data_IF_707764770437
#
_entry.id   IF_707764770437
#
_cell.length_a   1.000
_cell.length_b   1.000
_cell.length_c   1.000
_cell.angle_alpha   90.00
_cell.angle_beta   90.00
_cell.angle_gamma   90.00
#
_symmetry.space_group_name_H-M   'P 1'
#
loop_
_entity.id
_entity.type
_entity.pdbx_description
1 polymer ?
#
# COMPACT_ATOMS: atom_id res chain seq x y z
N UNK A 1 -18.72 8.57 9.68
CA UNK A 1 -17.58 8.42 9.85
C UNK A 1 -16.62 8.30 9.24
N UNK A 2 -16.61 7.41 7.69
CA UNK A 2 -15.94 6.65 6.90
C UNK A 2 -15.33 7.20 6.20
N UNK A 3 -15.67 9.03 5.69
CA UNK A 3 -15.41 9.42 4.71
C UNK A 3 -14.89 10.66 5.54
N UNK A 4 -13.87 10.38 7.03
CA UNK A 4 -13.17 11.41 7.27
C UNK A 4 -11.62 10.97 7.35
N UNK A 5 -11.24 9.37 7.27
CA UNK A 5 -10.52 9.15 7.08
C UNK A 5 -9.79 8.78 5.94
N UNK A 6 -10.26 8.91 4.80
CA UNK A 6 -10.16 9.35 3.57
C UNK A 6 -9.24 10.47 2.73
N UNK A 7 -9.63 11.58 3.54
CA UNK A 7 -9.26 13.04 3.64
C UNK A 7 -7.83 13.26 4.44
N UNK A 8 -7.16 12.57 5.21
CA UNK A 8 -5.73 13.92 5.50
C UNK A 8 -5.25 13.32 4.26
N UNK A 9 -5.69 14.64 3.55
CA UNK A 9 -4.37 15.38 2.74
C UNK A 9 -3.50 15.64 3.50
N UNK A 10 -2.40 15.39 3.17
CA UNK A 10 -1.07 15.83 3.73
C UNK A 10 -0.97 17.28 3.11
N UNK A 11 -0.90 18.22 3.71
CA UNK A 11 -0.52 19.46 2.91
C UNK A 11 1.11 19.40 2.57
N UNK A 12 2.20 18.19 3.58
CA UNK A 12 3.26 18.58 3.49
C UNK A 12 3.48 18.03 2.34
N UNK A 13 2.79 16.67 1.27
CA UNK A 13 3.12 16.03 0.62
C UNK A 13 2.93 16.59 -0.87
N UNK A 14 2.30 17.85 -1.11
CA UNK A 14 2.32 18.45 -2.12
C UNK A 14 3.37 19.82 -2.20
N UNK A 15 3.99 19.88 -0.93
CA UNK A 15 4.87 21.09 -0.94
C UNK A 15 6.50 20.49 -1.27
N UNK A 16 6.33 19.09 -0.75
CA UNK A 16 7.21 18.48 -1.16
C UNK A 16 7.74 17.87 -2.73
N UNK A 17 6.12 17.63 -3.24
CA UNK A 17 6.22 17.16 -4.94
C UNK A 17 6.84 18.69 -5.47
N UNK A 18 6.47 19.57 -5.06
CA UNK A 18 6.42 20.86 -5.82
C UNK A 18 8.50 21.25 -5.61
N UNK A 19 8.31 21.17 -4.40
CA UNK A 19 9.91 21.41 -4.13
C UNK A 19 11.17 20.54 -5.00
N UNK A 20 10.30 18.93 -5.11
CA UNK A 20 11.04 18.06 -5.83
C UNK A 20 11.10 18.91 -7.63
N UNK A 21 10.46 18.80 -7.30
CA UNK A 21 10.03 19.38 -8.84
C UNK A 21 10.96 20.46 -9.20
N UNK A 22 10.65 21.74 -8.09
CA UNK A 22 11.64 22.83 -8.77
C UNK A 22 13.36 22.32 -8.63
N UNK A 23 13.88 21.61 -7.46
CA UNK A 23 15.00 20.79 -7.35
C UNK A 23 15.63 20.08 -8.70
N UNK A 24 14.27 19.82 -8.94
CA UNK A 24 15.08 18.74 -10.63
C UNK A 24 15.23 19.41 -11.66
N UNK A 25 14.56 20.86 -12.07
CA UNK A 25 14.43 21.34 -12.79
C UNK A 25 15.73 22.47 -12.83
N UNK A 26 16.20 22.74 -11.23
CA UNK A 26 17.42 23.72 -10.84
C UNK A 26 18.47 22.61 -11.17
N UNK A 27 18.57 21.59 -11.19
CA UNK A 27 19.96 21.05 -11.30
C UNK A 27 19.82 20.33 -13.28
N UNK A 28 19.34 20.91 -13.86
CA UNK A 28 18.99 20.48 -15.08
C UNK A 28 18.67 19.77 -15.64
N UNK A 29 18.11 18.48 -14.86
CA UNK A 29 17.18 16.96 -14.47
C UNK A 29 15.81 17.40 -15.56
N UNK A 30 15.50 17.98 -16.65
CA UNK A 30 14.31 18.06 -17.38
C UNK A 30 13.27 16.74 -17.28
N UNK A 31 13.93 15.86 -17.83
CA UNK A 31 13.37 14.26 -17.89
C UNK A 31 12.81 13.64 -16.41
N UNK A 32 13.12 14.11 -15.57
CA UNK A 32 13.36 13.39 -14.42
C UNK A 32 11.92 14.35 -14.21
N UNK A 33 12.27 15.80 -14.22
CA UNK A 33 10.77 16.42 -13.96
C UNK A 33 9.83 16.49 -14.57
N UNK A 34 9.57 16.23 -15.69
CA UNK A 34 8.52 15.64 -16.56
C UNK A 34 8.10 14.27 -16.15
N UNK A 35 8.67 13.35 -16.21
CA UNK A 35 8.54 12.37 -15.78
C UNK A 35 7.70 12.09 -14.33
N UNK A 36 8.13 13.10 -13.14
CA UNK A 36 7.87 13.11 -11.83
C UNK A 36 6.51 13.97 -12.14
N UNK A 37 6.47 14.81 -12.44
CA UNK A 37 4.78 15.53 -12.86
C UNK A 37 3.88 14.71 -13.51
N UNK A 38 4.20 13.62 -14.40
CA UNK A 38 3.49 12.55 -14.75
C UNK A 38 3.15 11.23 -13.99
N UNK A 39 3.98 10.60 -13.29
CA UNK A 39 3.48 10.02 -11.77
C UNK A 39 2.55 10.70 -11.26
N UNK A 40 3.29 12.10 -10.91
CA UNK A 40 2.56 12.50 -9.89
C UNK A 40 1.26 13.00 -9.90
N UNK A 41 0.77 12.88 -11.39
CA UNK A 41 -0.62 12.99 -11.77
C UNK A 41 -1.55 11.93 -11.89
N UNK A 42 -0.67 10.97 -12.18
CA UNK A 42 -1.45 9.48 -11.99
C UNK A 42 -1.71 9.06 -10.86
N UNK A 43 -0.73 9.78 -9.78
CA UNK A 43 -1.15 9.76 -8.33
C UNK A 43 -2.32 10.20 -7.78
N UNK A 44 -2.29 11.27 -8.06
CA UNK A 44 -3.42 12.53 -7.53
C UNK A 44 -5.07 12.15 -7.98
N UNK A 45 -4.24 11.91 -9.62
CA UNK A 45 -5.96 11.22 -9.92
C UNK A 45 -6.94 9.96 -9.75
N UNK A 46 -5.77 8.99 -8.97
CA UNK A 46 -6.00 7.75 -8.01
C UNK A 46 -6.90 8.54 -6.80
N UNK A 47 -6.49 9.07 -6.34
CA UNK A 47 -6.53 10.07 -5.09
C UNK A 47 -7.60 10.35 -4.92
N UNK A 48 -8.34 11.07 -5.78
CA UNK A 48 -9.23 11.94 -6.06
C UNK A 48 -10.36 11.27 -6.87
N UNK A 49 -10.02 10.23 -7.39
CA UNK A 49 -11.10 9.58 -8.56
C UNK A 49 -12.02 8.96 -7.21
N UNK A 50 -13.38 9.11 -7.68
CA UNK A 50 -14.60 8.80 -7.40
C UNK A 50 -14.65 8.87 -6.02
N UNK A 51 -15.89 8.07 -4.81
CA UNK A 51 -16.02 7.72 -4.06
C UNK A 51 -16.27 6.35 -3.66
N UNK A 52 -16.03 5.53 -4.60
CA UNK A 52 -15.75 3.78 -4.73
C UNK A 52 -14.66 3.86 -3.45
N UNK A 53 -15.15 2.81 -2.76
CA UNK A 53 -14.43 2.31 -1.48
C UNK A 53 -13.13 1.30 -1.69
N UNK A 54 -13.80 0.61 -2.75
CA UNK A 54 -13.62 -0.55 -3.58
C UNK A 54 -13.09 -0.23 -4.30
N UNK A 55 -11.65 -0.77 -4.68
CA UNK A 55 -11.22 -1.23 -6.48
C UNK A 55 -10.47 -2.12 -6.67
N UNK A 56 -9.93 -2.90 -8.04
CA UNK A 56 -9.55 -3.41 -8.35
C UNK A 56 -8.01 -3.73 -7.77
N UNK A 57 -7.43 -4.61 -7.50
CA UNK A 57 -5.93 -5.13 -7.06
C UNK A 57 -5.18 -4.51 -8.24
N UNK A 58 -5.64 -4.80 -9.38
CA UNK A 58 -4.64 -3.93 -10.39
C UNK A 58 -4.61 -2.74 -10.30
N UNK A 59 -5.73 -2.04 -10.16
CA UNK A 59 -5.78 -0.59 -10.29
C UNK A 59 -4.92 -0.31 -8.61
N UNK A 60 -5.12 -0.45 -7.80
CA UNK A 60 -4.50 -0.58 -5.89
C UNK A 60 -2.90 -0.38 -6.83
N UNK A 61 -2.20 -2.00 -6.86
CA UNK A 61 -1.03 -2.04 -7.45
C UNK A 61 -0.82 -1.14 -8.50
N UNK A 62 -1.20 -0.53 -9.78
CA UNK A 62 -0.74 0.92 -10.52
C UNK A 62 -0.70 1.77 -9.82
N UNK A 63 -1.76 2.12 -8.98
CA UNK A 63 -1.19 3.49 -7.76
C UNK A 63 -0.23 3.51 -6.92
N UNK A 64 0.13 2.18 -6.45
CA UNK A 64 1.44 1.82 -5.22
C UNK A 64 2.82 2.08 -6.52
N UNK A 65 2.79 1.33 -7.66
CA UNK A 65 3.41 1.67 -9.02
C UNK A 65 4.16 3.35 -8.70
N UNK A 66 3.28 4.04 -9.31
CA UNK A 66 3.43 5.27 -9.24
C UNK A 66 3.79 5.96 -8.45
N UNK A 67 3.49 5.64 -7.02
CA UNK A 67 3.88 5.91 -5.62
C UNK A 67 5.64 5.87 -5.63
N UNK A 68 5.59 4.85 -5.80
CA UNK A 68 7.68 3.67 -6.01
C UNK A 68 8.51 4.97 -6.79
N UNK A 69 8.20 4.78 -8.47
CA UNK A 69 8.13 5.93 -9.47
C UNK A 69 8.71 6.84 -8.70
N UNK A 70 7.51 7.96 -7.93
CA UNK A 70 8.06 9.39 -7.91
C UNK A 70 9.63 9.08 -6.66
N UNK A 71 9.09 8.03 -5.81
CA UNK A 71 10.21 8.09 -5.05
C UNK A 71 11.47 7.31 -5.36
N UNK A 72 11.80 6.77 -6.33
CA UNK A 72 13.02 6.47 -7.34
C UNK A 72 13.18 7.85 -8.34
N UNK A 73 12.91 8.41 -8.71
CA UNK A 73 13.03 9.65 -8.49
C UNK A 73 13.94 10.81 -8.41
N UNK A 74 13.69 10.48 -6.89
CA UNK A 74 13.75 11.62 -5.84
C UNK A 74 15.52 11.09 -5.29
N UNK A 75 15.30 9.21 -5.19
CA UNK A 75 16.40 8.99 -5.01
C UNK A 75 16.72 7.49 -5.96
N UNK A 76 17.70 7.92 -6.96
CA UNK A 76 18.02 7.36 -7.81
C UNK A 76 18.75 6.13 -7.58
N UNK A 77 18.35 4.82 -8.68
CA UNK A 77 19.30 3.67 -8.13
C UNK A 77 19.37 3.04 -6.83
N UNK A 78 18.45 3.61 -5.86
CA UNK A 78 18.31 2.75 -4.71
C UNK A 78 17.13 2.24 -4.30
N UNK A 79 16.49 2.39 -5.45
CA UNK A 79 14.75 1.31 -5.55
C UNK A 79 14.54 0.50 -6.46
N UNK A 80 13.90 -0.78 -5.29
CA UNK A 80 13.69 -2.07 -6.65
C UNK A 80 12.31 -2.40 -6.38
N UNK A 81 11.22 -2.66 -6.70
CA UNK A 81 10.03 -3.51 -6.83
C UNK A 81 10.28 -4.54 -7.74
N UNK A 82 9.08 -5.55 -7.33
CA UNK A 82 8.78 -6.43 -7.73
C UNK A 82 7.34 -6.67 -7.51
N UNK A 83 5.78 -6.91 -8.78
CA UNK A 83 4.72 -7.03 -8.15
C UNK A 83 4.71 -8.22 -9.24
N UNK A 84 4.18 -9.09 -8.26
CA UNK A 84 3.42 -10.70 -9.04
C UNK A 84 2.13 -10.89 -8.67
N UNK A 85 1.44 -10.31 -9.55
CA UNK A 85 -0.05 -10.80 -8.82
C UNK A 85 -0.28 -12.54 -10.24
N UNK A 86 -1.09 -13.06 -9.16
CA UNK A 86 -1.55 -14.52 -10.25
C UNK A 86 -2.81 -14.45 -10.85
N UNK A 87 -2.75 -14.67 -11.73
CA UNK A 87 -3.65 -15.01 -12.57
C UNK A 87 -4.90 -15.19 -11.83
N UNK A 88 -6.24 -14.09 -12.41
CA UNK A 88 -7.22 -13.71 -11.65
C UNK A 88 -7.28 -13.33 -10.68
N UNK A 89 -6.44 -12.89 -10.00
CA UNK A 89 -6.57 -11.93 -8.43
C UNK A 89 -6.61 -10.71 -9.39
N UNK A 90 -6.38 -9.90 -10.79
CA UNK A 90 -6.01 -9.09 -10.82
C UNK A 90 -7.11 -8.17 -10.71
N UNK A 91 -8.86 -8.53 -10.68
CA UNK A 91 -10.08 -8.15 -11.15
C UNK A 91 -10.19 -8.15 -9.69
N UNK A 92 -9.78 -8.64 -8.65
CA UNK A 92 -10.71 -8.61 -7.49
C UNK A 92 -10.08 -7.68 -6.44
N UNK A 93 -12.22 -6.87 -5.83
CA UNK A 93 -12.29 -5.71 -5.58
C UNK A 93 -11.90 -5.77 -4.11
N UNK A 94 -10.66 -4.96 -3.66
CA UNK A 94 -10.12 -4.84 -2.13
C UNK A 94 -10.44 -2.99 -1.78
N UNK A 95 -10.34 -3.03 -0.47
CA UNK A 95 -10.51 -1.58 -0.31
C UNK A 95 -9.33 -0.77 -0.85
N UNK A 96 -10.07 0.55 -1.05
CA UNK A 96 -8.50 1.06 -1.53
C UNK A 96 -7.71 1.85 -1.00
N UNK A 97 -7.00 2.05 -0.97
CA UNK A 97 -5.37 2.32 -0.31
C UNK A 97 -5.09 1.55 0.37
N UNK A 98 -5.45 0.22 0.64
CA UNK A 98 -5.04 -0.73 1.12
C UNK A 98 -3.45 -1.35 1.33
N UNK A 99 -3.06 -1.99 -0.42
CA UNK A 99 -1.53 -1.62 -0.59
C UNK A 99 -0.62 -0.41 -0.40
N UNK A 100 -1.32 0.52 -0.41
CA UNK A 100 -0.74 1.95 -0.74
C UNK A 100 -0.29 1.68 1.08
N UNK A 101 -1.15 1.70 1.71
CA UNK A 101 -0.82 2.33 3.24
C UNK A 101 0.22 1.07 3.86
N UNK A 102 0.06 -0.03 3.43
CA UNK A 102 1.58 -0.81 3.22
C UNK A 102 3.04 -0.26 2.60
N UNK A 103 2.71 -0.15 1.78
CA UNK A 103 4.40 0.54 0.45
C UNK A 103 4.42 2.03 1.20
N UNK A 104 3.97 2.95 1.79
CA UNK A 104 3.74 4.19 2.73
C UNK A 104 4.97 3.74 3.80
N UNK A 105 4.01 2.50 4.75
CA UNK A 105 5.15 2.55 5.47
C UNK A 105 6.62 1.68 5.21
N UNK A 106 6.97 1.24 4.57
CA UNK A 106 8.03 0.93 4.03
C UNK A 106 8.69 1.73 3.82
N UNK A 107 8.54 3.44 2.85
CA UNK A 107 9.22 4.12 2.99
C UNK A 107 9.28 5.35 4.48
N UNK A 108 8.26 5.04 5.20
CA UNK A 108 8.34 6.02 6.06
C UNK A 108 9.16 5.15 7.51
N UNK A 109 9.36 3.86 7.50
CA UNK A 109 9.98 3.01 9.00
C UNK A 109 11.00 2.27 7.97
N UNK A 110 11.05 1.53 7.20
CA UNK A 110 11.98 1.01 6.44
C UNK A 110 12.96 1.64 5.37
N UNK A 111 12.80 2.57 4.95
CA UNK A 111 13.87 3.17 4.06
C UNK A 111 14.42 4.30 4.57
N UNK A 112 15.88 3.69 3.95
CA UNK A 112 16.84 4.58 4.76
C UNK A 112 17.61 4.99 3.03
N UNK A 113 17.98 6.04 2.16
CA UNK A 113 18.71 6.59 1.57
C UNK A 113 19.58 5.64 0.76
N UNK A 114 20.36 5.62 1.92
CA UNK A 114 21.68 5.14 2.35
C UNK A 114 21.85 3.41 1.80
N UNK A 115 20.83 2.69 1.87
CA UNK A 115 20.69 1.49 1.62
C UNK A 115 19.81 1.31 0.52
N UNK A 116 20.23 0.37 -0.65
CA UNK A 116 19.04 -0.44 -1.48
C UNK A 116 17.97 -1.11 -0.87
N UNK A 117 16.93 -0.74 -1.41
CA UNK A 117 15.51 -1.17 -1.12
C UNK A 117 15.24 -2.09 -2.43
N UNK A 118 14.77 -2.70 -1.52
CA UNK A 118 13.71 -3.75 -2.57
C UNK A 118 12.31 -4.23 -1.97
N UNK A 119 11.03 -3.80 -3.09
CA UNK A 119 9.99 -4.31 -2.51
C UNK A 119 9.40 -5.57 -3.32
N UNK A 120 8.74 -6.53 -2.72
CA UNK A 120 8.29 -7.47 -3.20
C UNK A 120 6.31 -7.45 -3.00
N UNK A 121 5.96 -7.85 -3.44
CA UNK A 121 4.41 -7.72 -3.84
C UNK A 121 3.99 -9.19 -4.29
N UNK A 122 3.34 -10.10 -4.06
CA UNK A 122 2.69 -11.06 -4.82
C UNK A 122 1.21 -10.93 -4.02
N UNK A 123 0.48 -11.63 -5.22
CA UNK A 123 -0.84 -12.07 -4.44
C UNK A 123 -1.10 -13.70 -5.15
N UNK A 124 -2.12 -14.56 -4.14
CA UNK A 124 -2.58 -15.71 -4.88
C UNK A 124 -3.91 -16.30 -4.58
N UNK A 125 -4.50 -17.01 -5.17
CA UNK A 125 -6.46 -17.55 -4.43
C UNK A 125 -5.63 -18.33 -4.10
N UNK A 126 -6.08 -18.54 -2.40
CA UNK A 126 -5.88 -19.89 -1.41
C UNK A 126 -6.83 -20.04 -0.68
N UNK A 127 -7.32 -21.22 0.42
CA UNK A 127 -8.01 -21.35 1.05
C UNK A 127 -7.11 -21.24 2.91
N UNK A 128 -7.88 -20.36 3.29
CA UNK A 128 -7.93 -20.48 5.04
C UNK A 128 -8.94 -20.71 5.46
N UNK A 129 -8.77 -21.90 6.61
CA UNK A 129 -9.85 -22.27 7.42
C UNK A 129 -11.20 -22.79 6.78
N UNK A 130 -11.15 -23.13 5.36
CA UNK A 130 -12.09 -23.35 4.38
C UNK A 130 -12.88 -22.27 4.56
N UNK A 131 -12.59 -21.13 4.24
CA UNK A 131 -12.96 -19.99 3.40
C UNK A 131 -11.40 -19.64 2.48
N UNK A 132 -11.99 -19.97 1.12
CA UNK A 132 -11.21 -19.24 0.27
C UNK A 132 -11.23 -17.82 -0.23
N UNK A 133 -10.13 -17.15 -0.77
CA UNK A 133 -9.94 -16.18 -0.65
C UNK A 133 -8.48 -15.55 -1.34
N UNK A 134 -8.49 -14.25 -1.56
CA UNK A 134 -7.33 -13.38 -1.83
C UNK A 134 -5.96 -13.26 -0.98
N UNK A 135 -5.31 -13.89 -0.90
CA UNK A 135 -3.42 -13.80 -0.14
C UNK A 135 -2.70 -12.31 -0.79
N UNK A 136 -2.31 -11.85 0.12
CA UNK A 136 -1.23 -10.71 -0.65
C UNK A 136 -0.17 -10.69 0.06
N UNK A 137 1.03 -10.51 -0.25
CA UNK A 137 2.14 -10.02 0.95
C UNK A 137 2.86 -9.37 0.06
N UNK A 138 3.51 -8.23 1.43
CA UNK A 138 4.20 -7.08 0.28
C UNK A 138 5.32 -7.57 1.73
N UNK A 139 6.45 -7.68 0.81
CA UNK A 139 8.20 -8.10 1.80
C UNK A 139 8.68 -6.81 1.32
N UNK A 140 9.78 -5.96 2.54
CA UNK A 140 10.74 -5.24 1.91
C UNK A 140 12.23 -5.99 2.71
N UNK A 141 13.19 -5.38 2.26
CA UNK A 141 14.41 -5.41 3.05
C UNK A 141 14.76 -4.65 3.86
N UNK A 142 14.30 -3.58 4.31
CA UNK A 142 14.36 -2.48 5.38
C UNK A 142 14.72 -3.12 6.78
N UNK A 143 14.67 -2.40 7.50
CA UNK A 143 14.96 -2.65 9.01
C UNK A 143 14.14 -3.60 9.34
N UNK A 144 12.66 -3.53 9.02
CA UNK A 144 11.52 -4.63 9.63
C UNK A 144 11.09 -4.48 11.01
N UNK A 145 10.23 -5.16 11.14
CA UNK A 145 9.21 -4.44 12.68
C UNK A 145 10.27 -4.82 13.89
N UNK A 146 10.04 -3.23 14.93
CA UNK A 146 10.61 -3.59 16.46
C UNK A 146 9.78 -4.91 17.17
N UNK A 147 10.82 -4.94 17.76
CA UNK A 147 9.45 -6.99 18.59
C UNK A 147 8.36 -6.40 19.55
N UNK A 148 8.58 -4.95 19.73
CA UNK A 148 7.58 -4.70 20.93
C UNK A 148 6.19 -4.41 19.58
N UNK A 149 6.86 -4.31 18.48
CA UNK A 149 5.18 -3.95 17.23
C UNK A 149 4.89 -5.36 17.28
N UNK A 150 5.63 -6.76 17.31
CA UNK A 150 5.82 -7.95 16.70
C UNK A 150 4.93 -8.74 17.65
N UNK A 151 5.28 -8.32 19.14
CA UNK A 151 4.50 -8.67 20.27
C UNK A 151 3.06 -8.05 20.07
N UNK A 152 3.24 -7.17 20.43
CA UNK A 152 1.62 -6.38 20.43
C UNK A 152 0.66 -6.16 19.36
N UNK A 153 0.72 -6.16 18.05
CA UNK A 153 -0.04 -5.93 17.01
C UNK A 153 -1.23 -7.29 17.07
N UNK A 154 -2.46 -6.49 16.64
CA UNK A 154 -2.79 -5.28 16.22
C UNK A 154 -2.77 -4.36 17.63
N UNK A 155 -1.48 -3.04 17.34
CA UNK A 155 -1.59 -2.12 18.81
C UNK A 155 -3.15 -1.09 18.88
N UNK A 156 -3.62 -0.91 20.18
CA UNK A 156 -4.83 -0.49 20.23
C UNK A 156 -4.46 1.69 20.31
N UNK A 157 -3.02 1.77 20.86
CA UNK A 157 -2.75 3.04 21.01
C UNK A 157 -1.23 3.18 20.48
N UNK A 158 -0.95 4.83 20.02
CA UNK A 158 -0.46 5.70 20.10
C UNK A 158 0.95 6.02 19.72
N UNK A 159 2.03 4.65 19.46
CA UNK A 159 3.32 4.43 19.05
C UNK A 159 4.05 4.38 17.62
N UNK A 160 3.03 5.81 16.91
CA UNK A 160 3.98 5.93 15.49
C UNK A 160 3.52 4.81 14.48
N UNK A 161 2.73 3.62 14.83
CA UNK A 161 2.29 2.37 14.31
C UNK A 161 1.05 2.50 13.60
N UNK A 162 0.31 4.10 13.66
CA UNK A 162 -1.15 4.13 13.19
C UNK A 162 -2.34 3.30 11.97
N UNK A 163 -0.97 3.05 11.07
CA UNK A 163 -1.48 3.43 9.86
C UNK A 163 -1.91 1.67 9.32
N UNK A 164 -1.04 0.54 10.27
CA UNK A 164 -1.23 -0.89 9.66
C UNK A 164 -2.12 -1.24 11.07
N UNK A 165 -2.32 -0.87 12.14
CA UNK A 165 -3.38 -1.13 13.01
C UNK A 165 -4.49 -0.47 12.91
N UNK A 166 -4.75 0.61 12.12
CA UNK A 166 -6.09 1.24 11.35
C UNK A 166 -6.44 -0.02 10.48
N UNK A 167 -5.44 -0.18 9.27
CA UNK A 167 -5.85 -1.08 8.32
C UNK A 167 -6.43 -2.23 9.13
N UNK A 168 -5.70 -3.20 9.85
CA UNK A 168 -6.30 -4.39 10.63
C UNK A 168 -8.01 -4.06 10.71
N UNK A 169 -8.26 -2.74 12.12
CA UNK A 169 -9.24 -2.59 12.24
C UNK A 169 -10.40 -2.25 11.28
N UNK A 170 -10.32 -1.78 10.50
CA UNK A 170 -10.64 -1.40 8.52
C UNK A 170 -11.39 -2.83 7.98
N UNK A 171 -9.92 -3.89 8.22
CA UNK A 171 -10.59 -5.16 7.46
C UNK A 171 -11.46 -5.94 8.55
N UNK A 172 -11.10 -5.69 9.86
CA UNK A 172 -12.49 -6.54 10.65
C UNK A 172 -13.80 -5.75 10.42
N UNK A 173 -13.58 -4.51 10.85
CA UNK A 173 -15.17 -3.66 10.69
C UNK A 173 -15.86 -4.38 8.75
N UNK A 174 -14.78 -4.71 7.70
CA UNK A 174 -16.00 -5.11 6.29
C UNK A 174 -15.74 -6.26 6.47
N UNK A 175 -14.64 -6.96 6.73
CA UNK A 175 -14.79 -8.73 6.49
C UNK A 175 -15.09 -9.82 7.66
N UNK A 176 -15.03 -9.15 8.79
CA UNK A 176 -15.20 -9.59 10.00
C UNK A 176 -13.99 -10.44 10.09
N UNK A 177 -14.14 -12.10 11.18
CA UNK A 177 -12.98 -12.41 11.48
C UNK A 177 -12.33 -13.25 10.31
N UNK A 178 -12.98 -13.29 9.15
CA UNK A 178 -12.19 -14.12 8.00
C UNK A 178 -11.44 -13.45 7.23
N UNK A 179 -11.19 -12.29 7.69
CA UNK A 179 -10.15 -11.02 7.19
C UNK A 179 -8.91 -11.63 8.09
N UNK A 180 -7.72 -11.45 7.59
CA UNK A 180 -6.43 -11.86 8.59
C UNK A 180 -5.65 -10.50 8.12
N UNK A 181 -4.63 -9.75 8.77
CA UNK A 181 -3.70 -9.23 8.71
C UNK A 181 -2.37 -9.55 9.32
N UNK A 182 -1.72 -9.72 9.23
CA UNK A 182 -0.26 -10.50 10.14
C UNK A 182 1.44 -9.65 9.67
N UNK A 183 2.10 -9.65 10.46
CA UNK A 183 3.17 -8.71 10.75
C UNK A 183 3.99 -9.79 10.89
N UNK A 184 5.24 -9.76 10.13
CA UNK A 184 6.75 -10.27 10.52
C UNK A 184 7.71 -9.88 10.37
N UNK A 185 9.12 -10.30 10.10
CA UNK A 185 10.35 -9.87 9.67
C UNK A 185 10.32 -11.16 8.84
N UNK A 186 10.84 -10.70 7.60
CA UNK A 186 11.85 -11.21 6.67
C UNK A 186 13.38 -11.51 7.24
N UNK A 187 13.38 -12.60 6.02
CA UNK A 187 14.73 -13.14 6.90
C UNK A 187 15.70 -12.90 5.06
N UNK A 188 17.28 -12.20 5.43
CA UNK A 188 17.64 -12.07 6.60
C UNK A 188 17.43 -10.72 6.90
N UNK A 189 17.00 -9.96 6.69
CA UNK A 189 16.18 -8.55 6.94
C UNK A 189 14.94 -8.09 6.36
N UNK A 190 14.48 -6.83 6.58
CA UNK A 190 12.94 -6.41 6.59
C UNK A 190 11.61 -6.82 7.22
N UNK A 191 10.78 -6.73 6.80
CA UNK A 191 9.31 -6.37 6.97
C UNK A 191 8.56 -7.11 6.06
N UNK A 192 7.41 -8.00 6.42
CA UNK A 192 6.43 -8.80 5.90
C UNK A 192 5.12 -8.49 6.19
N UNK A 193 4.51 -7.88 5.17
CA UNK A 193 3.01 -7.91 6.07
C UNK A 193 2.24 -9.04 5.02
N UNK A 194 1.40 -9.54 5.49
CA UNK A 194 0.24 -10.53 4.59
C UNK A 194 -0.90 -10.23 4.98
N UNK A 195 -2.25 -10.28 4.00
CA UNK A 195 -2.98 -9.74 4.19
C UNK A 195 -4.12 -11.21 3.41
N UNK A 196 -5.29 -11.24 4.35
CA UNK A 196 -5.71 -12.43 3.60
C UNK A 196 -7.22 -11.92 3.57
N UNK A 197 -8.23 -11.52 2.37
CA UNK A 197 -9.58 -11.26 2.23
C UNK A 197 -10.13 -12.36 1.83
N UNK A 198 -11.50 -12.50 2.47
CA UNK A 198 -12.46 -13.56 2.04
C UNK A 198 -12.97 -13.26 0.64
N UNK A 199 -13.46 -14.20 -0.20
CA UNK A 199 -14.23 -14.13 -1.47
C UNK A 199 -15.59 -13.77 -1.08
N UNK A 200 -16.23 -12.36 -1.63
CA UNK A 200 -16.95 -11.63 -1.07
C UNK A 200 -18.32 -13.10 -1.98
N UNK A 201 -19.15 -14.00 -0.78
CA UNK A 201 -20.54 -14.87 -1.43
C UNK A 201 -21.17 -13.66 -1.94
N UNK A 202 -20.82 -13.71 -2.99
CA UNK A 202 -22.13 -13.33 -4.35
C UNK A 202 -23.35 -13.56 -3.71
N UNK A 203 -24.05 -12.55 -2.91
CA UNK A 203 -25.21 -12.28 -2.55
C UNK A 203 -25.93 -11.63 -3.22
N UNK A 204 -25.88 -12.07 -4.55
CA UNK A 204 -27.33 -11.77 -5.69
C UNK A 204 -28.07 -10.82 -4.81
N UNK A 205 -27.92 -9.59 -5.12
CA UNK A 205 -29.05 -8.65 -4.19
C UNK A 205 -30.84 -9.17 -4.99
N UNK A 206 -31.10 -9.65 -4.53
CA UNK A 206 -32.87 -10.05 -4.47
C UNK A 206 -33.36 -8.45 -5.06
N UNK A 207 -33.65 -8.30 -6.72
CA UNK A 207 -34.17 -7.37 -7.25
C UNK A 207 -35.38 -7.35 -6.77
N UNK A 208 -35.50 -5.96 -6.08
CA UNK A 208 -37.05 -5.77 -5.82
C UNK A 208 -37.77 -5.01 -6.87
N UNK A 209 -38.59 -6.11 -7.13
CA UNK A 209 -40.13 -5.90 -7.97
C UNK A 209 -40.78 -4.68 -7.76
#
# INVERSE_FOLDING_TARGET
ELRYLQLQIRPHFYLNAITTISSLIYQDRKQDARSFIDFLSDYLRYLFSGSDTQVTLQQETKHCKSFIQLQQIKYPDTIFYMFELASGTENIRIPKFLLQTVVENIFKHGFSPEQFLSIFLESALEEQNGVRGLRMTVEDNGCGFPPEMLASFPVKEDNGHVGLSNLYHTLQLIYGPAASLHISNAEPNGARVTIFLPEEENHAHPSRG
#
